data_IF_665689970473
#
_entry.id   IF_665689970473
#
_cell.length_a   1.000
_cell.length_b   1.000
_cell.length_c   1.000
_cell.angle_alpha   90.00
_cell.angle_beta   90.00
_cell.angle_gamma   90.00
#
_symmetry.space_group_name_H-M   'P 1'
#
loop_
_entity.id
_entity.type
_entity.pdbx_description
1 polymer ?
#
# COMPACT_ATOMS: atom_id res chain seq x y z
N UNK A 1 -38.34 -7.05 -14.67
CA UNK A 1 -36.96 -6.53 -15.92
C UNK A 1 -37.33 -5.48 -15.69
N UNK A 2 -36.09 -5.45 -14.80
CA UNK A 2 -35.04 -3.86 -14.56
C UNK A 2 -34.21 -4.03 -13.75
N UNK A 3 -33.40 -5.08 -13.60
CA UNK A 3 -32.19 -5.01 -12.70
C UNK A 3 -30.97 -4.88 -13.31
N UNK A 4 -30.68 -4.50 -14.55
CA UNK A 4 -29.70 -4.14 -15.62
C UNK A 4 -29.11 -2.51 -15.86
N UNK A 5 -30.67 -1.94 -15.21
CA UNK A 5 -30.12 -0.31 -15.21
C UNK A 5 -29.37 0.27 -13.95
N UNK A 6 -30.16 -0.96 -12.78
CA UNK A 6 -28.39 -0.08 -11.24
C UNK A 6 -27.23 -0.46 -11.59
N UNK A 7 -26.86 -1.51 -12.23
CA UNK A 7 -25.25 -2.08 -12.51
C UNK A 7 -24.47 -0.85 -12.85
N UNK A 8 -25.10 -0.41 -14.05
CA UNK A 8 -24.07 0.46 -14.49
C UNK A 8 -24.29 2.12 -14.07
N UNK A 9 -24.27 2.32 -12.95
CA UNK A 9 -24.47 3.64 -12.53
C UNK A 9 -23.66 3.37 -10.90
N UNK A 10 -23.29 2.41 -10.17
CA UNK A 10 -22.53 2.10 -9.28
C UNK A 10 -21.06 1.58 -9.91
N UNK A 11 -20.89 1.22 -11.13
CA UNK A 11 -18.97 1.64 -12.01
C UNK A 11 -19.03 2.92 -12.10
N UNK A 12 -19.62 4.09 -12.07
CA UNK A 12 -19.45 5.60 -12.82
C UNK A 12 -19.19 6.31 -11.65
N UNK A 13 -19.39 5.91 -9.82
CA UNK A 13 -18.94 6.37 -8.83
C UNK A 13 -17.92 6.19 -8.01
N UNK A 14 -16.49 5.20 -8.68
CA UNK A 14 -15.57 5.44 -7.98
C UNK A 14 -15.75 4.62 -6.44
N UNK A 15 -16.89 4.02 -5.98
CA UNK A 15 -17.45 3.72 -4.93
C UNK A 15 -17.48 2.04 -4.64
N UNK A 16 -16.42 1.49 -6.04
CA UNK A 16 -16.47 0.07 -5.87
C UNK A 16 -16.26 -0.57 -4.98
N UNK A 17 -16.61 -1.46 -3.94
CA UNK A 17 -16.56 -2.25 -2.59
C UNK A 17 -14.73 -2.18 -2.67
N UNK A 18 -14.25 -2.84 -4.06
CA UNK A 18 -13.01 -3.51 -4.12
C UNK A 18 -12.04 -2.39 -4.05
N UNK A 19 -12.08 -1.06 -3.84
CA UNK A 19 -11.15 0.05 -3.83
C UNK A 19 -11.21 0.26 -1.67
N UNK A 20 -12.30 -0.18 -1.59
CA UNK A 20 -12.52 0.37 0.03
C UNK A 20 -12.02 -0.78 1.26
N UNK A 21 -11.83 -1.69 0.01
CA UNK A 21 -10.77 -3.11 0.88
C UNK A 21 -9.59 -2.57 0.88
N UNK A 22 -8.75 -2.04 1.79
CA UNK A 22 -7.62 -1.55 1.86
C UNK A 22 -7.35 -3.15 2.34
N UNK A 23 -6.75 -3.76 1.42
CA UNK A 23 -6.12 -5.13 1.78
C UNK A 23 -4.82 -5.00 2.81
N UNK A 24 -4.00 -3.78 2.64
CA UNK A 24 -3.15 -3.41 3.38
C UNK A 24 -3.38 -3.07 4.96
N UNK A 25 -2.75 -3.37 6.11
CA UNK A 25 -2.74 -2.61 6.90
C UNK A 25 -1.90 -2.14 7.39
N UNK A 26 -2.29 -0.88 8.58
CA UNK A 26 -0.87 0.16 9.40
C UNK A 26 -1.05 -0.15 10.74
N UNK A 27 -0.56 -1.12 11.06
CA UNK A 27 -0.83 -1.39 12.93
C UNK A 27 -0.39 -0.87 13.88
N UNK A 28 0.88 -0.32 13.49
CA UNK A 28 1.93 0.75 13.97
C UNK A 28 1.94 1.82 14.18
N UNK A 29 1.02 3.18 15.14
CA UNK A 29 1.49 4.62 14.60
C UNK A 29 2.36 4.80 15.62
N UNK A 30 3.27 5.61 15.03
CA UNK A 30 4.81 5.83 15.31
C UNK A 30 5.14 7.37 15.05
N UNK A 31 5.91 7.90 14.90
CA UNK A 31 6.72 8.83 14.31
C UNK A 31 6.70 8.87 12.89
N UNK A 32 6.35 7.61 12.13
CA UNK A 32 5.99 7.70 10.73
C UNK A 32 7.49 8.07 9.80
N UNK A 33 8.44 7.85 10.30
CA UNK A 33 10.04 8.48 9.75
C UNK A 33 10.46 7.14 9.05
N UNK A 34 10.17 7.39 7.57
CA UNK A 34 10.92 6.41 6.54
C UNK A 34 12.46 6.34 7.32
N UNK A 35 13.06 5.28 7.68
CA UNK A 35 14.38 5.50 7.67
C UNK A 35 15.30 4.17 6.40
N UNK A 36 15.06 3.05 7.14
CA UNK A 36 14.93 2.00 6.37
C UNK A 36 14.11 0.85 5.96
N UNK A 37 13.61 0.85 4.28
CA UNK A 37 13.08 0.40 4.37
C UNK A 37 12.69 -1.18 3.86
N UNK A 38 12.40 -2.17 4.21
CA UNK A 38 12.34 -4.14 4.70
C UNK A 38 11.36 -4.44 4.28
N UNK A 39 11.57 -5.65 3.10
CA UNK A 39 10.11 -6.14 2.75
C UNK A 39 10.55 -7.65 3.84
N UNK A 40 9.35 -8.28 4.35
CA UNK A 40 9.63 -9.43 5.01
C UNK A 40 8.78 -9.90 4.97
N UNK A 41 7.94 -11.40 4.41
CA UNK A 41 6.86 -12.29 4.71
C UNK A 41 5.63 -11.23 4.35
N UNK A 42 5.57 -10.47 3.37
CA UNK A 42 4.07 -9.46 3.11
C UNK A 42 4.36 -8.03 4.12
N UNK A 43 4.88 -8.16 4.96
CA UNK A 43 5.24 -6.86 5.09
C UNK A 43 6.36 -5.61 5.14
N UNK A 44 6.20 -4.67 4.74
CA UNK A 44 7.01 -3.11 4.72
C UNK A 44 7.46 -2.65 5.54
N UNK A 45 8.31 -2.97 6.08
CA UNK A 45 8.74 -2.01 7.52
C UNK A 45 9.39 -0.66 7.13
N UNK A 46 9.37 0.72 7.39
CA UNK A 46 9.51 1.80 6.69
C UNK A 46 11.32 2.80 7.23
N UNK A 47 10.65 1.78 8.80
CA UNK A 47 11.99 2.01 9.61
C UNK A 47 12.51 1.38 10.53
N UNK A 48 13.04 0.04 9.54
CA UNK A 48 13.21 -1.01 10.25
C UNK A 48 15.04 -0.83 10.73
N UNK A 49 15.28 -1.26 12.50
CA UNK A 49 15.93 -1.24 13.03
C UNK A 49 16.08 -2.26 14.24
N UNK A 50 17.36 -3.12 13.66
CA UNK A 50 17.57 -4.17 14.69
C UNK A 50 18.13 -4.13 16.25
N UNK A 51 18.24 -2.93 16.85
CA UNK A 51 18.36 -2.14 17.98
C UNK A 51 17.19 -1.85 18.16
N UNK A 52 15.94 -1.58 17.99
CA UNK A 52 14.61 -1.16 18.40
C UNK A 52 13.99 -1.95 18.57
N UNK A 53 13.15 -1.97 19.70
CA UNK A 53 11.58 -3.10 20.11
C UNK A 53 10.84 -3.18 18.85
N UNK A 54 10.98 -4.61 18.42
CA UNK A 54 9.75 -4.60 17.35
C UNK A 54 8.79 -4.37 17.46
N UNK A 55 8.08 -4.08 18.29
CA UNK A 55 6.84 -3.18 18.91
C UNK A 55 6.84 -1.53 18.50
N UNK A 56 7.87 -1.14 17.99
CA UNK A 56 7.99 0.58 17.48
C UNK A 56 8.48 0.27 16.25
N UNK A 57 8.74 -0.53 15.75
CA UNK A 57 8.57 -1.13 14.48
C UNK A 57 7.48 -0.70 13.41
N UNK A 58 7.59 0.39 12.68
CA UNK A 58 6.42 0.60 11.91
C UNK A 58 6.30 -0.24 10.36
N UNK A 59 5.44 -0.90 10.18
CA UNK A 59 5.27 -1.66 8.89
C UNK A 59 3.91 -1.48 8.21
N UNK A 60 3.73 -1.59 6.96
CA UNK A 60 2.65 -2.30 6.47
C UNK A 60 2.37 -3.40 6.10
N UNK A 61 1.58 -3.91 6.71
CA UNK A 61 0.84 -5.27 6.92
C UNK A 61 -0.02 -5.62 5.56
N UNK A 62 0.32 -6.78 5.08
CA UNK A 62 -0.44 -7.67 4.08
C UNK A 62 -0.33 -6.52 2.55
N UNK A 63 1.16 -6.65 2.52
CA UNK A 63 1.75 -6.39 1.25
C UNK A 63 1.94 -7.42 0.33
N UNK A 64 1.14 -7.79 -0.93
CA UNK A 64 1.62 -9.26 -1.36
C UNK A 64 2.95 -8.73 -2.20
N UNK A 65 3.81 -9.86 -2.38
CA UNK A 65 4.87 -10.07 -3.29
C UNK A 65 4.89 -9.05 -4.37
N UNK A 66 4.07 -9.67 -5.08
CA UNK A 66 3.76 -9.73 -6.70
C UNK A 66 3.59 -7.92 -6.83
N UNK A 67 2.49 -7.30 -5.72
CA UNK A 67 2.64 -5.81 -6.05
C UNK A 67 3.94 -4.91 -5.47
N UNK A 68 5.11 -5.59 -4.50
CA UNK A 68 6.36 -4.96 -4.34
C UNK A 68 6.99 -5.29 -5.44
N UNK A 69 7.45 -6.32 -5.80
CA UNK A 69 8.08 -6.93 -7.22
C UNK A 69 7.65 -6.20 -8.61
N UNK A 70 6.71 -5.82 -8.29
CA UNK A 70 5.82 -5.34 -9.76
C UNK A 70 6.94 -4.18 -10.56
N UNK A 71 7.39 -4.38 -11.55
CA UNK A 71 8.17 -3.57 -12.11
C UNK A 71 7.34 -2.75 -13.25
N UNK A 72 7.67 -1.02 -13.46
CA UNK A 72 7.03 -0.39 -14.53
C UNK A 72 8.06 0.17 -15.35
N UNK A 73 8.54 -0.38 -16.30
CA UNK A 73 9.81 0.60 -17.50
C UNK A 73 11.03 0.23 -16.48
N UNK A 74 11.24 -0.79 -15.74
CA UNK A 74 12.56 -1.02 -15.30
C UNK A 74 12.54 -0.20 -13.98
N UNK A 75 11.40 0.11 -12.85
CA UNK A 75 11.22 0.06 -11.50
C UNK A 75 10.49 -0.29 -10.98
N UNK A 76 10.17 -0.52 -9.72
CA UNK A 76 9.58 -1.02 -8.92
C UNK A 76 9.16 0.39 -8.34
N UNK A 77 7.18 0.81 -8.31
CA UNK A 77 6.76 2.16 -7.94
C UNK A 77 6.47 1.72 -5.94
N UNK A 78 6.41 0.81 -5.95
CA UNK A 78 5.76 0.98 -4.28
C UNK A 78 7.29 1.04 -3.66
N UNK A 79 8.21 0.49 -3.77
CA UNK A 79 10.14 0.50 -3.66
C UNK A 79 10.68 2.53 -3.38
N UNK A 80 10.27 2.22 -4.63
CA UNK A 80 10.33 3.96 -5.37
C UNK A 80 9.71 4.71 -4.32
N UNK A 81 8.35 4.62 -4.41
CA UNK A 81 7.54 5.91 -3.27
C UNK A 81 8.39 6.02 -2.10
N UNK A 82 8.77 4.74 -1.35
CA UNK A 82 9.26 4.79 0.05
C UNK A 82 10.83 5.58 -0.15
N UNK A 83 11.29 4.88 -0.62
CA UNK A 83 13.28 5.58 -1.00
C UNK A 83 12.80 6.66 -1.56
N UNK A 84 12.03 7.76 -1.82
CA UNK A 84 11.67 9.22 -2.29
C UNK A 84 11.60 9.87 -1.22
N UNK A 85 10.75 8.77 -0.23
CA UNK A 85 10.31 9.58 1.31
C UNK A 85 11.41 9.29 2.92
N UNK A 86 13.09 8.69 1.88
CA UNK A 86 13.65 8.10 3.08
C UNK A 86 13.78 9.94 3.79
N UNK A 87 14.06 9.54 4.79
CA UNK A 87 14.09 10.84 5.94
C UNK A 87 13.45 11.51 6.02
N UNK A 88 12.02 11.70 5.98
CA UNK A 88 10.81 12.29 6.02
C UNK A 88 9.59 11.59 6.98
N UNK A 89 8.98 11.92 7.24
CA UNK A 89 7.91 11.83 7.98
C UNK A 89 6.84 11.68 7.14
N UNK A 90 6.07 10.41 7.15
CA UNK A 90 5.02 10.07 6.45
C UNK A 90 3.92 10.63 7.65
N UNK A 91 2.97 11.70 6.72
CA UNK A 91 1.87 12.07 7.03
C UNK A 91 0.65 10.92 7.36
N UNK A 92 -0.40 10.54 7.48
CA UNK A 92 -1.64 10.01 7.51
C UNK A 92 -1.99 9.97 6.32
N UNK A 93 -2.31 11.00 5.47
CA UNK A 93 -2.64 10.73 3.76
C UNK A 93 -1.39 10.27 3.01
N UNK A 94 0.10 10.79 3.48
CA UNK A 94 0.68 9.47 2.72
C UNK A 94 0.76 8.08 2.83
N UNK A 95 0.80 7.59 4.25
CA UNK A 95 0.25 5.91 4.52
C UNK A 95 -1.14 5.81 3.92
N UNK A 96 -2.06 6.31 3.87
CA UNK A 96 -3.71 5.88 3.22
C UNK A 96 -3.11 6.29 1.55
N UNK A 97 -2.21 6.93 0.96
CA UNK A 97 -1.67 7.24 -0.57
C UNK A 97 -1.11 6.02 -0.73
N UNK A 98 -0.07 5.53 -0.35
CA UNK A 98 1.07 4.28 -0.45
C UNK A 98 -0.03 3.28 -0.19
N UNK A 99 -1.37 2.76 0.75
CA UNK A 99 -1.82 1.85 0.81
C UNK A 99 -2.59 1.73 -0.92
N UNK A 100 -2.92 2.98 -1.42
CA UNK A 100 -3.76 2.86 -2.54
C UNK A 100 -2.89 2.80 -3.87
N UNK A 101 -1.62 3.00 -3.75
CA UNK A 101 -0.65 2.75 -4.68
C UNK A 101 -0.94 1.24 -4.66
N UNK A 102 -0.23 0.63 -3.88
CA UNK A 102 -0.57 -1.03 -3.59
C UNK A 102 -1.82 -1.66 -4.23
N UNK A 103 -2.67 -1.26 -3.40
CA UNK A 103 -3.94 -1.60 -4.16
C UNK A 103 -4.24 -1.94 -5.69
N UNK A 104 -4.10 -0.08 -6.10
CA UNK A 104 -4.38 0.30 -7.26
C UNK A 104 -3.33 -0.85 -8.33
N UNK A 105 -2.33 -1.15 -7.83
CA UNK A 105 -1.12 -2.41 -8.69
C UNK A 105 -1.82 -3.86 -8.47
N UNK A 106 -2.36 -4.32 -7.22
CA UNK A 106 -2.92 -5.68 -7.38
C UNK A 106 -3.96 -5.69 -8.09
N UNK A 107 -5.49 -4.25 -7.87
CA UNK A 107 -6.23 -4.93 -8.73
C UNK A 107 -6.15 -4.75 -10.18
N UNK A 108 -5.02 -3.64 -10.60
CA UNK A 108 -4.29 -4.39 -12.15
C UNK A 108 -4.03 -5.46 -12.56
N UNK A 109 -2.98 -6.47 -11.67
CA UNK A 109 -2.30 -7.86 -11.77
C UNK A 109 -3.25 -8.89 -11.79
N UNK A 110 -4.38 -8.65 -10.94
CA UNK A 110 -5.73 -9.99 -10.66
C UNK A 110 -6.72 -9.32 -12.08
N UNK A 111 -6.84 -7.90 -12.61
CA UNK A 111 -7.99 -8.03 -14.20
C UNK A 111 -7.34 -8.68 -15.23
N UNK A 112 -5.81 -8.71 -15.06
CA UNK A 112 -5.23 -9.08 -16.62
C UNK A 112 -4.82 -10.99 -16.54
#
# INVERSE_FOLDING_TARGET
MVDLGKNLRELHLLESPKLTKLITTYPINGTNKVDKVVFENGKVYINYDNNTDNSMLQYFENVPLIAWDFYIGGYQPAQKWLKDRKDTQLSFEDIAHYQKIIVLKILHIIKK
#
